data_IF_211901648930
#
_entry.id   IF_211901648930
#
_cell.length_a   1.000
_cell.length_b   1.000
_cell.length_c   1.000
_cell.angle_alpha   90.00
_cell.angle_beta   90.00
_cell.angle_gamma   90.00
#
_symmetry.space_group_name_H-M   'P 1'
#
loop_
_entity.id
_entity.type
_entity.pdbx_description
1 polymer ?
#
# COMPACT_ATOMS: atom_id res chain seq x y z
N UNK A 1 13.52 -2.27 -7.00
CA UNK A 1 12.95 -1.14 -7.32
C UNK A 1 14.27 -0.38 -8.27
N UNK A 2 14.79 0.69 -7.49
CA UNK A 2 15.91 1.11 -8.79
C UNK A 2 16.24 0.55 -10.00
N UNK A 3 16.70 -0.44 -9.55
CA UNK A 3 17.61 -1.79 -10.96
C UNK A 3 16.35 -1.71 -12.00
N UNK A 4 15.02 -1.65 -11.57
CA UNK A 4 14.34 -2.26 -11.90
C UNK A 4 13.89 -1.17 -13.34
N UNK A 5 13.92 0.17 -12.52
CA UNK A 5 13.67 1.43 -13.22
C UNK A 5 14.59 1.66 -13.87
N UNK A 6 16.08 1.28 -13.84
CA UNK A 6 17.11 1.48 -15.10
C UNK A 6 16.88 0.59 -16.18
N UNK A 7 16.42 -0.47 -16.28
CA UNK A 7 16.06 -0.73 -17.32
C UNK A 7 15.07 -0.04 -18.44
N UNK A 8 15.63 0.37 -19.69
CA UNK A 8 15.47 1.03 -20.94
C UNK A 8 15.15 -0.16 -22.11
N UNK A 9 14.10 0.65 -23.10
CA UNK A 9 13.96 -0.27 -24.21
C UNK A 9 14.43 0.52 -25.51
N UNK A 10 15.57 -0.09 -25.89
CA UNK A 10 16.02 0.56 -27.24
C UNK A 10 16.26 -0.22 -28.31
N UNK A 11 15.77 0.12 -29.38
CA UNK A 11 15.62 -0.50 -30.56
C UNK A 11 14.84 -2.07 -30.23
N UNK A 12 13.73 -2.39 -29.64
CA UNK A 12 13.85 -3.54 -29.33
C UNK A 12 14.67 -4.72 -28.40
N UNK A 13 15.43 -4.24 -27.93
CA UNK A 13 16.59 -4.67 -27.04
C UNK A 13 16.46 -4.27 -25.17
N UNK A 14 16.21 -4.89 -24.25
CA UNK A 14 16.43 -4.16 -23.09
C UNK A 14 18.33 -3.73 -23.10
N UNK A 15 18.48 -2.63 -22.21
CA UNK A 15 19.49 -2.10 -21.80
C UNK A 15 19.68 -1.82 -20.51
N UNK A 16 20.51 -1.94 -19.91
CA UNK A 16 20.82 -0.91 -18.91
C UNK A 16 22.33 -0.46 -18.64
N UNK A 17 21.79 0.94 -18.03
CA UNK A 17 23.30 1.29 -17.98
C UNK A 17 24.27 1.12 -17.24
N UNK A 18 25.32 1.45 -17.21
CA UNK A 18 26.20 1.21 -16.67
C UNK A 18 26.45 2.26 -15.58
N UNK A 19 26.39 2.71 -14.08
CA UNK A 19 26.32 3.43 -13.66
C UNK A 19 26.37 3.29 -11.73
N UNK A 20 26.87 4.19 -11.48
CA UNK A 20 26.81 3.43 -9.88
C UNK A 20 25.98 4.97 -8.71
N UNK A 21 25.33 4.11 -8.44
CA UNK A 21 23.86 4.75 -7.16
C UNK A 21 24.30 5.06 -5.67
N UNK A 22 24.84 5.92 -5.43
CA UNK A 22 24.39 6.10 -3.74
C UNK A 22 22.89 6.65 -3.24
N UNK A 23 22.37 6.24 -2.87
CA UNK A 23 20.71 6.23 -2.31
C UNK A 23 20.24 6.01 -0.92
N UNK A 24 19.88 7.02 -0.63
CA UNK A 24 19.44 6.90 0.80
C UNK A 24 17.45 8.01 0.92
N UNK A 25 16.88 7.39 2.13
CA UNK A 25 16.04 8.38 2.29
C UNK A 25 16.43 9.38 3.18
N UNK A 26 15.46 11.05 2.64
CA UNK A 26 15.59 12.13 3.06
C UNK A 26 14.84 11.92 4.88
N UNK A 27 14.00 11.34 4.65
CA UNK A 27 13.02 10.69 5.75
C UNK A 27 12.65 9.51 5.97
N UNK A 28 12.46 9.02 7.55
CA UNK A 28 12.30 7.71 7.71
C UNK A 28 10.77 7.44 7.63
N UNK A 29 10.21 8.14 7.74
CA UNK A 29 8.71 7.83 7.50
C UNK A 29 8.15 8.39 6.71
N UNK A 30 7.71 7.56 5.28
CA UNK A 30 7.33 7.87 4.06
C UNK A 30 6.24 7.03 4.02
N UNK A 31 5.08 7.87 4.41
CA UNK A 31 3.67 7.37 4.66
C UNK A 31 2.42 7.32 3.18
N UNK A 32 1.69 6.35 2.82
CA UNK A 32 0.09 6.71 2.59
C UNK A 32 -1.05 6.11 3.62
N UNK A 33 -2.06 7.17 3.30
CA UNK A 33 -3.39 7.00 3.96
C UNK A 33 -4.52 6.10 2.81
N UNK A 34 -5.03 5.31 3.26
CA UNK A 34 -5.85 5.02 2.63
C UNK A 34 -7.18 4.59 3.71
N UNK A 35 -8.11 5.37 3.23
CA UNK A 35 -9.46 5.54 3.82
C UNK A 35 -10.31 4.30 3.22
N UNK A 36 -10.77 3.26 3.84
CA UNK A 36 -11.68 2.41 4.20
C UNK A 36 -12.57 2.48 4.21
N UNK A 37 -12.78 3.38 5.08
CA UNK A 37 -14.21 3.52 5.89
C UNK A 37 -15.50 4.05 4.85
N UNK A 38 -14.97 5.18 3.87
CA UNK A 38 -16.07 5.66 3.25
C UNK A 38 -16.37 5.09 2.04
N UNK A 39 -15.19 4.33 1.53
CA UNK A 39 -16.05 3.32 0.10
C UNK A 39 -14.64 2.09 0.21
N UNK A 40 -15.46 0.57 0.09
CA UNK A 40 -14.85 0.04 0.24
C UNK A 40 -13.76 -0.45 -0.81
N UNK A 41 -13.01 -1.29 -0.55
CA UNK A 41 -11.50 -1.72 -1.48
C UNK A 41 -11.48 -3.34 -1.16
N UNK A 42 -11.14 -3.81 -2.20
CA UNK A 42 -11.28 -5.21 -2.48
C UNK A 42 -10.00 -5.50 -1.78
N UNK A 43 -9.39 -6.99 -1.75
CA UNK A 43 -8.13 -7.16 -1.00
C UNK A 43 -7.30 -6.71 -2.04
N UNK A 44 -7.30 -6.83 -3.51
CA UNK A 44 -6.91 -7.15 -4.57
C UNK A 44 -6.17 -5.53 -5.16
N UNK A 45 -7.04 -4.81 -4.92
CA UNK A 45 -6.83 -3.26 -5.01
C UNK A 45 -5.73 -2.69 -3.73
N UNK A 46 -5.94 -2.97 -2.43
CA UNK A 46 -4.98 -2.92 -1.48
C UNK A 46 -3.74 -3.12 -1.69
N UNK A 47 -3.64 -4.50 -2.20
CA UNK A 47 -2.30 -5.67 -2.22
C UNK A 47 -2.17 -4.62 -3.91
N UNK A 48 -2.73 -4.10 -4.64
CA UNK A 48 -1.90 -3.27 -5.69
C UNK A 48 -1.55 -2.07 -5.12
N UNK A 49 -2.09 -1.38 -4.66
CA UNK A 49 -1.81 -0.55 -3.83
C UNK A 49 -0.36 -0.37 -2.95
N UNK A 50 -0.22 -1.21 -2.27
CA UNK A 50 0.66 -1.67 -1.18
C UNK A 50 2.23 -2.06 -2.19
N UNK A 51 1.98 -2.79 -3.74
CA UNK A 51 2.96 -2.82 -4.82
C UNK A 51 3.30 -2.03 -5.19
N UNK A 52 2.37 -0.88 -5.20
CA UNK A 52 2.79 0.37 -5.59
C UNK A 52 3.90 1.39 -4.79
N UNK A 53 3.29 1.17 -3.65
CA UNK A 53 3.95 2.11 -2.41
C UNK A 53 5.39 1.46 -2.31
N UNK A 54 5.51 0.29 -2.39
CA UNK A 54 7.22 -0.65 -2.46
C UNK A 54 7.76 0.25 -3.77
N UNK A 55 7.28 -0.19 -4.72
CA UNK A 55 7.76 0.51 -6.01
C UNK A 55 8.16 1.93 -5.90
N UNK A 56 7.68 2.65 -4.99
CA UNK A 56 8.61 4.30 -4.68
C UNK A 56 8.86 4.39 -3.66
N UNK A 57 9.65 3.29 -2.92
CA UNK A 57 10.19 3.25 -1.28
C UNK A 57 9.60 3.79 -0.38
N UNK A 58 8.38 3.45 -0.35
CA UNK A 58 7.22 4.07 0.36
C UNK A 58 7.13 2.82 1.97
N UNK A 59 6.98 3.25 3.05
CA UNK A 59 7.42 2.05 4.00
C UNK A 59 6.49 2.42 5.10
N UNK A 60 5.42 3.34 4.99
CA UNK A 60 4.45 3.34 6.03
C UNK A 60 3.28 3.50 5.66
N UNK A 61 1.90 2.29 5.65
CA UNK A 61 0.68 2.27 5.58
C UNK A 61 -0.50 2.68 6.86
N UNK A 62 -0.74 3.94 6.28
CA UNK A 62 -1.60 4.49 7.26
C UNK A 62 -2.95 4.10 7.24
N UNK A 63 -3.70 3.05 7.47
CA UNK A 63 -5.15 2.26 7.15
C UNK A 63 -5.99 2.96 8.04
N UNK A 64 -6.85 3.37 7.44
CA UNK A 64 -8.23 4.05 8.16
C UNK A 64 -9.03 3.37 7.99
N UNK A 65 -9.59 2.50 9.02
CA UNK A 65 -10.35 1.30 9.27
C UNK A 65 -11.69 1.62 9.26
N UNK A 66 -11.87 2.67 10.02
CA UNK A 66 -13.04 3.23 10.81
C UNK A 66 -13.38 4.65 10.95
N UNK A 67 -15.08 4.92 10.45
CA UNK A 67 -15.44 6.20 10.49
C UNK A 67 -16.77 6.04 10.36
N UNK A 68 -17.55 7.34 10.92
CA UNK A 68 -18.67 7.44 10.74
C UNK A 68 -19.85 6.29 9.60
N UNK A 69 -19.15 6.32 8.96
CA UNK A 69 -19.83 5.66 7.26
C UNK A 69 -19.27 4.42 7.48
N UNK A 70 -18.44 3.72 8.17
CA UNK A 70 -18.31 2.03 7.85
C UNK A 70 -17.07 1.88 8.95
N UNK A 71 -17.54 0.49 9.50
CA UNK A 71 -16.76 -0.31 10.05
C UNK A 71 -16.20 -1.77 9.36
N UNK A 72 -14.89 -1.51 9.12
CA UNK A 72 -13.79 -2.75 8.52
C UNK A 72 -12.82 -3.78 9.17
N UNK A 73 -12.85 -3.77 10.23
CA UNK A 73 -12.47 -4.25 11.63
C UNK A 73 -13.13 -5.26 12.31
N UNK A 74 -13.16 -6.58 12.05
CA UNK A 74 -13.83 -7.36 13.03
C UNK A 74 -13.56 -7.66 14.59
N UNK A 75 -14.38 -7.34 15.20
CA UNK A 75 -13.69 -7.09 16.84
C UNK A 75 -14.77 -8.32 17.13
N UNK A 76 -13.88 -9.76 17.42
CA UNK A 76 -14.63 -10.48 18.06
C UNK A 76 -15.34 -10.48 19.07
N UNK A 77 -14.82 -9.98 20.43
CA UNK A 77 -15.57 -9.80 21.48
C UNK A 77 -17.07 -9.16 21.38
N UNK A 78 -17.28 -8.12 20.58
CA UNK A 78 -17.93 -7.44 20.05
C UNK A 78 -19.20 -8.34 19.23
N UNK A 79 -18.80 -9.46 18.88
CA UNK A 79 -19.73 -10.35 18.22
C UNK A 79 -19.95 -11.18 18.94
N UNK A 80 -19.79 -11.75 20.27
CA UNK A 80 -19.63 -12.75 21.11
C UNK A 80 -21.20 -12.75 21.47
N UNK A 81 -21.46 -11.26 20.97
CA UNK A 81 -22.37 -10.85 22.43
C UNK A 81 -23.96 -10.47 21.28
N UNK A 82 -23.97 -11.11 20.02
CA UNK A 82 -24.94 -11.42 19.43
C UNK A 82 -25.91 -12.09 19.73
N UNK A 83 -26.49 -12.61 20.81
CA UNK A 83 -27.90 -13.15 20.96
C UNK A 83 -28.95 -12.08 21.67
N UNK A 84 -29.51 -11.22 20.84
CA UNK A 84 -30.25 -10.51 21.49
C UNK A 84 -30.41 -9.35 20.56
N UNK A 85 -31.89 -9.57 19.72
CA UNK A 85 -32.64 -8.71 19.27
C UNK A 85 -32.07 -7.73 18.13
N UNK A 86 -32.47 -7.56 16.62
CA UNK A 86 -32.29 -6.59 15.95
C UNK A 86 -34.32 -6.79 15.74
#
# INVERSE_FOLDING_TARGET
MTLRQLFQKSNGTWRLPLVSIRDQPAFQWRGLMLDVSRHFFFPKEVKHLLKTMALFKMNHFHWHLTDDQGWRFPVEKLLADNTGSF
#
